data_IF_576644736776
#
_entry.id   IF_576644736776
#
_cell.length_a   1.000
_cell.length_b   1.000
_cell.length_c   1.000
_cell.angle_alpha   90.00
_cell.angle_beta   90.00
_cell.angle_gamma   90.00
#
_symmetry.space_group_name_H-M   'P 1'
#
loop_
_entity.id
_entity.type
_entity.pdbx_description
1 polymer ?
#
# COMPACT_ATOMS: atom_id res chain seq x y z
N UNK A 1 20.27 -4.18 -8.00
CA UNK A 1 21.01 -4.42 -6.93
C UNK A 1 20.05 -5.43 -6.52
N UNK A 2 20.12 -7.02 -6.46
CA UNK A 2 19.08 -7.73 -6.64
C UNK A 2 19.48 -8.01 -5.15
N UNK A 3 18.17 -8.20 -4.03
CA UNK A 3 17.89 -8.17 -2.87
C UNK A 3 18.06 -9.74 -2.57
N UNK A 4 18.85 -10.54 -1.21
CA UNK A 4 18.42 -11.86 -1.66
C UNK A 4 17.43 -12.02 -0.27
N UNK A 5 16.92 -12.02 -0.28
CA UNK A 5 15.40 -12.23 0.08
C UNK A 5 15.50 -13.14 1.55
N UNK A 6 16.11 -14.36 1.36
CA UNK A 6 16.41 -15.70 2.30
C UNK A 6 17.49 -14.91 3.61
N UNK A 7 18.58 -14.16 2.87
CA UNK A 7 19.71 -13.95 3.48
C UNK A 7 19.52 -12.77 4.43
N UNK A 8 18.68 -11.89 3.68
CA UNK A 8 18.63 -10.83 4.60
C UNK A 8 17.11 -11.15 5.61
N UNK A 9 16.12 -12.26 5.89
CA UNK A 9 15.66 -12.64 6.50
C UNK A 9 16.46 -13.67 7.98
N UNK A 10 17.72 -13.86 7.37
CA UNK A 10 18.73 -14.73 8.40
C UNK A 10 19.44 -13.88 8.58
N UNK A 11 19.75 -12.59 8.07
CA UNK A 11 20.97 -11.43 8.84
C UNK A 11 20.09 -10.20 9.82
N UNK A 12 18.27 -10.29 9.70
CA UNK A 12 17.53 -9.64 10.66
C UNK A 12 17.06 -10.08 11.88
N UNK A 13 17.19 -9.51 13.17
CA UNK A 13 17.11 -9.34 14.15
C UNK A 13 15.44 -9.60 14.27
N UNK A 14 14.75 -10.14 15.11
CA UNK A 14 13.46 -9.73 15.58
C UNK A 14 12.88 -8.71 15.54
N UNK A 15 13.32 -7.74 16.29
CA UNK A 15 12.81 -6.48 15.98
C UNK A 15 13.07 -5.38 15.02
N UNK A 16 13.95 -5.85 14.18
CA UNK A 16 14.22 -5.13 12.46
C UNK A 16 12.52 -6.00 11.87
N UNK A 17 12.10 -7.30 12.38
CA UNK A 17 11.47 -7.57 11.45
C UNK A 17 10.12 -7.56 12.05
N UNK A 18 9.89 -6.77 12.92
CA UNK A 18 8.44 -6.23 13.72
C UNK A 18 8.49 -5.56 13.47
N UNK A 19 9.54 -4.34 13.19
CA UNK A 19 9.51 -2.78 13.03
C UNK A 19 8.90 -2.75 11.00
N UNK A 20 9.13 -3.92 10.54
CA UNK A 20 8.73 -3.56 9.43
C UNK A 20 7.33 -3.93 9.11
N UNK A 21 6.87 -5.17 9.93
CA UNK A 21 5.62 -4.49 10.11
C UNK A 21 4.45 -3.32 10.86
N UNK A 22 5.15 -2.37 10.93
CA UNK A 22 4.72 -1.26 11.54
C UNK A 22 4.68 -0.19 10.40
N UNK A 23 4.09 0.88 10.59
CA UNK A 23 4.35 2.18 9.35
C UNK A 23 5.30 2.71 10.17
N UNK A 24 6.25 3.48 9.22
CA UNK A 24 6.84 4.79 10.02
C UNK A 24 6.69 6.12 9.91
N UNK A 25 5.40 6.40 8.63
CA UNK A 25 4.32 7.46 8.65
C UNK A 25 3.02 6.54 7.79
N UNK A 26 2.04 7.45 7.77
CA UNK A 26 0.82 6.95 6.98
C UNK A 26 0.91 6.29 5.87
N UNK A 27 1.99 6.77 5.02
CA UNK A 27 2.50 5.92 4.15
C UNK A 27 3.33 5.50 3.59
N UNK A 28 4.45 5.57 3.99
CA UNK A 28 5.99 4.51 4.16
C UNK A 28 6.07 3.69 5.18
N UNK A 29 6.90 2.42 4.94
CA UNK A 29 7.80 1.41 5.52
C UNK A 29 8.54 2.17 6.37
N UNK A 30 9.22 1.66 7.67
CA UNK A 30 10.24 2.23 8.25
C UNK A 30 11.08 1.42 7.64
N UNK A 31 12.65 1.79 7.80
CA UNK A 31 13.58 1.56 6.61
C UNK A 31 14.78 0.54 7.81
N UNK A 32 15.20 -0.34 7.42
CA UNK A 32 16.25 -0.92 8.31
C UNK A 32 17.80 -0.78 7.17
N UNK A 33 18.55 0.76 8.07
CA UNK A 33 19.31 1.34 7.24
C UNK A 33 20.93 0.11 7.48
N UNK A 34 20.80 -0.42 8.43
CA UNK A 34 21.75 -1.63 8.55
C UNK A 34 22.33 -2.73 7.30
N UNK A 35 21.07 -2.95 7.20
CA UNK A 35 21.08 -4.31 5.87
C UNK A 35 20.72 -3.11 4.71
N UNK A 36 20.20 -2.39 4.27
CA UNK A 36 20.10 -1.35 3.44
C UNK A 36 18.66 -1.71 2.65
N UNK A 37 17.60 -2.00 3.44
CA UNK A 37 16.27 -1.50 3.25
C UNK A 37 15.79 -0.64 3.39
N UNK A 38 15.79 -0.18 2.14
CA UNK A 38 14.63 1.54 2.35
C UNK A 38 13.60 1.67 2.52
N UNK A 39 12.82 2.78 2.83
CA UNK A 39 11.48 2.97 2.93
C UNK A 39 10.56 2.80 1.72
N UNK A 40 9.52 2.52 1.68
CA UNK A 40 8.74 2.01 0.60
C UNK A 40 7.67 2.65 0.80
N UNK A 41 6.95 3.59 -0.10
CA UNK A 41 5.67 4.21 -0.06
C UNK A 41 4.51 3.37 -0.37
N UNK A 42 3.78 3.09 0.25
CA UNK A 42 1.92 2.46 0.21
C UNK A 42 1.13 3.43 0.19
N UNK A 43 0.30 3.08 -0.80
CA UNK A 43 -1.22 3.77 -0.95
C UNK A 43 -2.09 2.80 -0.83
N UNK A 44 -3.26 3.35 0.03
CA UNK A 44 -4.58 2.38 -0.43
C UNK A 44 -5.73 3.11 -0.73
N UNK A 45 -6.88 2.60 -1.15
CA UNK A 45 -7.98 2.87 -1.45
C UNK A 45 -9.01 2.03 -2.04
N UNK A 46 -10.15 2.24 -1.82
CA UNK A 46 -11.23 1.18 -1.66
C UNK A 46 -11.25 0.78 -3.42
N UNK A 47 -11.31 1.88 -4.56
CA UNK A 47 -11.90 2.38 -5.73
C UNK A 47 -10.75 2.75 -6.45
N UNK A 48 -9.85 2.43 -6.09
CA UNK A 48 -8.43 3.39 -7.00
C UNK A 48 -8.11 3.78 -5.33
N UNK A 49 -6.51 4.75 -6.04
CA UNK A 49 -5.83 4.94 -4.88
C UNK A 49 -6.23 6.24 -4.13
N UNK A 50 -6.09 6.27 -2.99
CA UNK A 50 -5.91 7.49 -1.93
C UNK A 50 -4.90 7.52 -1.58
N UNK A 51 -4.44 8.71 -1.81
CA UNK A 51 -3.70 9.65 -0.86
C UNK A 51 -3.56 10.92 -0.55
N UNK A 52 -3.54 11.14 0.80
CA UNK A 52 -3.95 12.92 1.33
C UNK A 52 -2.59 13.53 0.75
N UNK A 53 -2.55 14.80 0.30
CA UNK A 53 -1.02 15.47 0.86
C UNK A 53 -0.43 16.13 2.62
N UNK A 54 1.19 15.89 2.11
CA UNK A 54 1.72 16.07 3.17
C UNK A 54 1.37 15.04 3.97
N UNK A 55 1.02 14.97 5.80
CA UNK A 55 0.75 14.53 6.82
C UNK A 55 -0.72 13.99 6.39
N UNK A 56 -0.90 12.56 6.95
CA UNK A 56 -1.77 11.98 6.60
C UNK A 56 -3.20 12.25 7.99
N UNK A 57 -4.19 12.32 7.36
CA UNK A 57 -5.42 12.59 9.00
C UNK A 57 -6.26 11.69 9.07
N UNK A 58 -7.11 11.96 9.82
CA UNK A 58 -8.20 10.73 9.76
C UNK A 58 -9.20 11.29 9.61
N UNK A 59 -9.38 12.90 9.64
CA UNK A 59 -10.60 13.21 9.75
C UNK A 59 -10.32 13.77 8.19
N UNK A 60 -9.71 13.23 7.26
CA UNK A 60 -10.08 13.26 5.81
C UNK A 60 -9.97 15.19 5.33
N UNK A 61 -9.52 15.92 6.01
CA UNK A 61 -9.28 17.46 6.01
C UNK A 61 -8.27 17.96 5.09
N UNK A 62 -7.34 16.95 5.07
CA UNK A 62 -6.23 17.29 4.03
C UNK A 62 -6.50 16.55 2.48
N UNK A 63 -5.82 18.22 1.57
CA UNK A 63 -6.14 18.12 -0.03
C UNK A 63 -5.70 16.21 -0.10
N UNK A 64 -6.78 15.60 -1.28
CA UNK A 64 -5.88 14.73 -1.79
C UNK A 64 -5.14 14.52 -3.21
N UNK A 65 -4.34 13.43 -3.56
CA UNK A 65 -3.98 13.52 -4.79
C UNK A 65 -4.62 12.91 -5.63
N UNK A 66 -4.86 13.45 -6.74
CA UNK A 66 -5.55 13.42 -8.15
C UNK A 66 -5.43 11.75 -8.60
N UNK A 67 -5.73 10.94 -8.44
CA UNK A 67 -5.92 9.26 -8.91
C UNK A 67 -6.93 8.69 -9.47
N UNK A 68 -6.99 7.62 -10.46
CA UNK A 68 -8.12 6.99 -11.06
C UNK A 68 -9.24 6.50 -10.13
N UNK A 69 -10.14 6.97 -10.61
CA UNK A 69 -11.48 6.45 -9.90
C UNK A 69 -11.93 5.22 -10.66
N UNK A 70 -12.01 3.90 -9.89
CA UNK A 70 -13.23 2.94 -10.59
C UNK A 70 -14.76 2.71 -10.21
N UNK A 71 -15.10 2.12 -10.68
CA UNK A 71 -16.35 1.56 -10.11
C UNK A 71 -16.52 1.10 -8.58
N UNK A 72 -17.64 2.13 -7.39
CA UNK A 72 -17.94 1.06 -6.12
C UNK A 72 -18.11 0.04 -6.52
N UNK A 73 -17.60 -1.29 -5.05
CA UNK A 73 -17.53 -2.00 -4.97
C UNK A 73 -19.47 -2.80 -5.06
N UNK A 74 -20.00 -1.71 -4.48
CA UNK A 74 -21.16 -2.25 -4.81
C UNK A 74 -21.84 -1.87 -6.36
N UNK A 75 -21.57 -1.36 -7.13
CA UNK A 75 -21.81 -0.86 -8.38
C UNK A 75 -21.66 -2.73 -8.93
N UNK A 76 -19.95 -2.96 -8.73
CA UNK A 76 -19.41 -4.31 -9.35
C UNK A 76 -20.13 -5.33 -8.66
N UNK A 77 -20.67 -5.65 -7.50
CA UNK A 77 -21.43 -6.74 -6.89
C UNK A 77 -22.89 -6.55 -7.60
N UNK A 78 -23.74 -5.26 -8.18
CA UNK A 78 -24.41 -5.33 -8.98
C UNK A 78 -24.40 -5.94 -10.41
N UNK A 79 -23.24 -5.75 -10.72
CA UNK A 79 -22.54 -6.87 -12.23
C UNK A 79 -23.10 -7.83 -12.31
N UNK A 80 -23.80 -8.29 -13.89
CA UNK A 80 -24.33 -9.23 -14.04
C UNK A 80 -22.64 -10.52 -14.35
N UNK A 81 -21.69 -9.84 -15.49
CA UNK A 81 -20.42 -10.19 -15.27
C UNK A 81 -19.28 -11.11 -14.23
N UNK A 82 -19.15 -11.62 -13.93
CA UNK A 82 -18.11 -11.92 -12.83
C UNK A 82 -16.63 -11.70 -13.33
N UNK A 83 -16.75 -12.21 -14.56
CA UNK A 83 -15.95 -12.05 -15.42
C UNK A 83 -14.72 -10.61 -15.45
N UNK A 84 -15.43 -9.73 -15.71
CA UNK A 84 -15.38 -8.39 -15.97
C UNK A 84 -15.11 -7.38 -14.36
N UNK A 85 -15.83 -7.97 -13.62
CA UNK A 85 -15.43 -7.66 -12.35
C UNK A 85 -14.29 -8.04 -11.61
N UNK A 86 -14.00 -9.07 -11.89
CA UNK A 86 -12.36 -9.83 -11.72
C UNK A 86 -11.17 -8.29 -12.48
N UNK A 87 -11.79 -8.36 -13.55
CA UNK A 87 -10.73 -7.27 -14.34
C UNK A 87 -10.51 -5.94 -13.73
N UNK A 88 -12.01 -5.73 -13.72
CA UNK A 88 -11.64 -4.61 -12.49
C UNK A 88 -10.99 -4.68 -11.36
N UNK A 89 -11.29 -5.35 -10.80
CA UNK A 89 -10.47 -5.06 -8.93
C UNK A 89 -9.09 -5.64 -9.17
N UNK A 90 -8.69 -6.03 -10.36
CA UNK A 90 -7.48 -6.76 -10.77
C UNK A 90 -6.55 -5.51 -11.63
N UNK A 91 -7.12 -4.74 -12.27
CA UNK A 91 -6.91 -3.52 -12.14
C UNK A 91 -6.90 -2.26 -11.43
N UNK A 92 -7.28 -2.39 -10.27
CA UNK A 92 -6.90 -1.57 -9.47
C UNK A 92 -6.66 -1.74 -8.09
N UNK A 93 -5.15 -3.29 -8.37
CA UNK A 93 -4.78 -3.73 -7.87
C UNK A 93 -2.76 -3.13 -8.27
#
# INVERSE_FOLDING_TARGET
MSMNIEQLLKDMTLEEKASLCSGHDFWHTKTVERLGIPAVMMCDGPNGLRKQEGEGDHLGINERIQAGCFPTSAAVAAGFAVGLACVLVGGAA
#
